data_IF_328928583757
#
_entry.id   IF_328928583757
#
_cell.length_a   1.000
_cell.length_b   1.000
_cell.length_c   1.000
_cell.angle_alpha   90.00
_cell.angle_beta   90.00
_cell.angle_gamma   90.00
#
_symmetry.space_group_name_H-M   'P 1'
#
loop_
_entity.id
_entity.type
_entity.pdbx_description
1 polymer ?
#
# COMPACT_ATOMS: atom_id res chain seq x y z
N UNK A 1 13.80 -15.93 -8.88
CA UNK A 1 12.11 -15.50 -9.02
C UNK A 1 11.60 -15.84 -8.06
N UNK A 2 10.67 -15.07 -7.24
CA UNK A 2 10.15 -15.03 -6.04
C UNK A 2 8.57 -15.72 -6.39
N UNK A 3 8.74 -17.00 -5.35
CA UNK A 3 7.82 -17.59 -5.14
C UNK A 3 6.47 -16.95 -5.26
N UNK A 4 5.27 -17.18 -6.48
CA UNK A 4 3.88 -16.28 -6.36
C UNK A 4 3.96 -14.94 -7.22
N UNK A 5 4.92 -14.80 -7.03
CA UNK A 5 5.08 -13.42 -7.72
C UNK A 5 5.83 -13.22 -9.05
N UNK A 6 5.05 -12.67 -10.34
CA UNK A 6 5.71 -11.65 -11.08
C UNK A 6 6.29 -10.96 -11.22
N UNK A 7 6.87 -10.41 -12.42
CA UNK A 7 7.77 -9.52 -13.24
C UNK A 7 7.30 -8.51 -13.39
N UNK A 8 5.71 -8.84 -13.79
CA UNK A 8 4.73 -7.74 -14.38
C UNK A 8 4.60 -6.74 -13.41
N UNK A 9 4.93 -5.47 -13.44
CA UNK A 9 4.95 -4.63 -12.70
C UNK A 9 3.90 -3.37 -12.73
N UNK A 10 3.22 -2.60 -11.98
CA UNK A 10 2.44 -1.31 -12.69
C UNK A 10 2.82 -0.54 -11.86
N UNK A 11 3.41 0.75 -12.41
CA UNK A 11 3.54 2.00 -12.00
C UNK A 11 2.63 3.08 -10.94
N UNK A 12 3.42 3.26 -10.21
CA UNK A 12 2.54 4.08 -9.14
C UNK A 12 3.36 5.24 -8.48
N UNK A 13 2.37 6.28 -8.78
CA UNK A 13 2.74 7.60 -8.21
C UNK A 13 2.34 7.67 -6.89
N UNK A 14 3.24 8.48 -5.66
CA UNK A 14 3.35 8.48 -4.55
C UNK A 14 3.93 9.57 -4.12
N UNK A 15 2.29 10.12 -3.79
CA UNK A 15 2.13 11.83 -3.41
C UNK A 15 2.69 12.40 -1.75
N UNK A 16 3.82 11.78 -1.73
CA UNK A 16 4.69 11.66 -0.78
C UNK A 16 5.71 13.78 -1.34
N UNK A 17 5.30 14.35 -1.14
CA UNK A 17 5.44 15.28 -2.34
C UNK A 17 7.48 15.98 -2.39
N UNK A 18 7.79 15.59 -1.20
CA UNK A 18 8.88 15.76 -0.91
C UNK A 18 9.97 14.99 -1.02
N UNK A 19 9.83 13.80 -1.11
CA UNK A 19 10.22 12.60 -1.26
C UNK A 19 9.91 11.59 -2.49
N UNK A 20 9.13 12.09 -3.19
CA UNK A 20 8.45 11.53 -4.91
C UNK A 20 9.37 12.46 -5.02
N UNK A 21 9.54 13.97 -5.34
CA UNK A 21 10.24 14.40 -6.22
C UNK A 21 11.93 14.72 -5.82
N UNK A 22 12.42 14.34 -4.80
CA UNK A 22 13.86 14.14 -4.63
C UNK A 22 14.49 13.00 -4.80
N UNK A 23 13.41 12.02 -4.75
CA UNK A 23 14.29 10.77 -5.14
C UNK A 23 13.83 9.82 -6.01
N UNK A 24 12.70 10.50 -6.71
CA UNK A 24 12.29 9.81 -8.31
C UNK A 24 11.69 8.32 -7.97
N UNK A 25 11.36 8.51 -6.77
CA UNK A 25 10.56 6.78 -6.39
C UNK A 25 9.12 6.47 -7.23
N UNK A 26 9.76 5.65 -7.98
CA UNK A 26 8.23 4.77 -8.68
C UNK A 26 8.66 3.07 -8.25
N UNK A 27 7.92 3.39 -7.52
CA UNK A 27 7.64 1.56 -6.36
C UNK A 27 6.52 0.94 -7.33
N UNK A 28 7.49 0.03 -7.83
CA UNK A 28 6.58 -0.57 -8.75
C UNK A 28 5.58 -1.93 -7.97
N UNK A 29 4.18 -2.28 -8.48
CA UNK A 29 3.68 -3.15 -7.93
C UNK A 29 3.42 -4.07 -8.26
N UNK A 30 3.77 -5.34 -7.86
CA UNK A 30 3.88 -6.84 -8.48
C UNK A 30 2.55 -7.29 -8.50
N UNK A 31 2.29 -8.35 -9.31
CA UNK A 31 1.18 -9.06 -9.49
C UNK A 31 1.72 -10.60 -8.93
N UNK A 32 1.15 -10.99 -8.47
CA UNK A 32 1.21 -13.16 -8.32
C UNK A 32 0.71 -13.42 -9.78
N UNK A 33 1.21 -15.09 -9.64
CA UNK A 33 0.91 -15.70 -10.91
C UNK A 33 -0.62 -15.61 -11.38
N UNK A 34 -1.13 -15.58 -10.44
CA UNK A 34 -2.89 -15.35 -10.85
C UNK A 34 -3.15 -13.72 -11.01
N UNK A 35 -2.69 -13.14 -11.16
CA UNK A 35 -2.66 -11.70 -12.11
C UNK A 35 -3.10 -10.66 -10.95
N UNK A 36 -2.85 -11.28 -9.47
CA UNK A 36 -3.43 -10.40 -8.34
C UNK A 36 -2.88 -9.54 -7.51
N UNK A 37 -2.85 -8.52 -7.21
CA UNK A 37 -1.96 -7.37 -6.45
C UNK A 37 -1.83 -8.54 -4.83
N UNK A 38 -0.60 -8.46 -5.11
CA UNK A 38 0.56 -8.69 -4.15
C UNK A 38 0.60 -7.79 -2.97
N UNK A 39 2.45 -7.10 -3.48
CA UNK A 39 3.24 -6.12 -3.13
C UNK A 39 3.83 -5.76 -3.81
N UNK A 40 4.52 -4.14 -3.55
CA UNK A 40 5.25 -3.26 -3.81
C UNK A 40 6.76 -3.87 -3.99
N UNK A 41 8.07 -3.59 -4.60
CA UNK A 41 9.40 -4.23 -4.54
C UNK A 41 9.69 -4.12 -3.06
N UNK A 42 9.37 -3.33 -2.40
CA UNK A 42 9.84 -2.99 -1.01
C UNK A 42 8.98 -2.82 0.58
N UNK A 43 7.34 -2.77 -0.15
CA UNK A 43 6.70 -2.30 0.22
C UNK A 43 5.33 -3.33 0.75
N UNK A 44 4.26 -3.19 1.42
CA UNK A 44 3.14 -4.06 1.85
C UNK A 44 2.23 -2.82 1.09
N UNK A 45 0.97 -3.32 0.30
CA UNK A 45 0.04 -2.33 -0.21
C UNK A 45 -1.63 -2.94 0.47
N UNK A 46 -2.18 -1.60 0.77
CA UNK A 46 -3.62 -1.45 1.34
C UNK A 46 -4.20 -0.55 0.80
N UNK A 47 -5.93 -0.66 0.59
CA UNK A 47 -6.90 0.03 -0.24
C UNK A 47 -7.83 0.39 1.01
N UNK A 48 -8.11 1.61 0.56
CA UNK A 48 -9.30 2.12 1.36
C UNK A 48 -10.83 2.01 0.55
N UNK A 49 -11.88 1.52 1.59
CA UNK A 49 -13.00 1.83 0.52
C UNK A 49 -13.87 1.87 1.68
N UNK A 50 -14.78 2.79 1.60
CA UNK A 50 -15.79 3.16 2.65
C UNK A 50 -15.23 3.24 4.19
N UNK A 51 -14.09 3.66 4.01
CA UNK A 51 -13.65 3.78 5.79
C UNK A 51 -13.08 2.54 5.93
N UNK A 52 -12.96 1.40 5.23
CA UNK A 52 -12.56 0.36 5.46
C UNK A 52 -11.22 0.04 5.42
N UNK A 53 -10.10 -0.51 5.86
CA UNK A 53 -8.96 -0.84 5.43
C UNK A 53 -9.06 -2.27 4.69
N UNK A 54 -8.48 -2.41 3.26
CA UNK A 54 -8.23 -3.49 3.12
C UNK A 54 -6.92 -3.71 2.38
N UNK A 55 -6.78 -5.07 2.38
CA UNK A 55 -5.23 -5.68 2.51
C UNK A 55 -5.64 -7.01 1.29
N UNK A 56 -4.64 -7.22 0.29
CA UNK A 56 -4.32 -8.58 -0.34
C UNK A 56 -3.98 -9.19 1.16
N UNK A 57 -4.29 -10.34 1.12
CA UNK A 57 -4.05 -11.67 1.97
C UNK A 57 -3.00 -12.39 2.12
N UNK A 58 -1.76 -12.78 2.55
CA UNK A 58 -0.90 -13.56 2.62
C UNK A 58 -0.16 -14.37 1.55
N UNK A 59 -1.68 -15.07 1.57
CA UNK A 59 -1.65 -15.97 0.43
C UNK A 59 -1.71 -15.58 -1.06
N UNK A 60 -1.83 -14.20 -1.36
CA UNK A 60 -1.27 -13.58 -2.42
C UNK A 60 0.04 -12.84 -2.76
N UNK A 61 1.25 -14.14 -2.02
CA UNK A 61 2.78 -13.88 -1.50
C UNK A 61 3.85 -12.86 -1.31
N UNK A 62 3.04 -12.13 -0.86
CA UNK A 62 3.95 -11.02 0.03
C UNK A 62 4.52 -11.15 1.40
N UNK A 63 5.98 -10.70 1.54
CA UNK A 63 6.44 -10.49 3.17
C UNK A 63 6.13 -9.90 4.02
N UNK A 64 5.61 -9.95 5.31
CA UNK A 64 4.46 -9.31 5.86
C UNK A 64 6.03 -8.25 6.72
N UNK A 65 5.50 -6.99 6.53
CA UNK A 65 6.33 -6.11 7.11
C UNK A 65 5.93 -5.68 8.58
N UNK A 66 6.73 -4.85 9.46
CA UNK A 66 6.62 -4.36 10.66
C UNK A 66 5.49 -3.28 10.79
N UNK A 67 5.30 -2.75 9.65
CA UNK A 67 4.30 -1.72 9.53
C UNK A 67 2.81 -1.90 9.24
N UNK A 68 2.83 -3.30 8.35
CA UNK A 68 1.70 -3.99 8.18
C UNK A 68 1.21 -4.86 9.64
N UNK A 69 2.14 -5.39 10.41
CA UNK A 69 1.91 -5.68 11.82
C UNK A 69 1.31 -5.07 12.56
N UNK A 70 1.55 -3.47 12.95
CA UNK A 70 1.11 -2.74 13.52
C UNK A 70 -0.21 -2.29 13.38
N UNK A 71 -0.57 -2.22 11.90
CA UNK A 71 -2.06 -1.99 10.99
C UNK A 71 -3.13 -3.13 11.53
N UNK A 72 -2.68 -3.96 11.00
CA UNK A 72 -3.17 -5.54 11.83
C UNK A 72 -3.81 -5.60 13.08
N UNK A 73 -2.92 -5.12 14.15
CA UNK A 73 -3.50 -5.24 15.30
C UNK A 73 -4.00 -3.87 16.13
N UNK A 74 -4.17 -2.76 15.38
CA UNK A 74 -4.60 -1.84 15.73
C UNK A 74 -5.85 -1.11 15.32
N UNK A 75 -5.85 -1.35 14.16
CA UNK A 75 -7.16 -1.23 12.97
C UNK A 75 -7.90 -2.53 12.83
N UNK A 76 -9.14 -2.44 12.16
CA UNK A 76 -10.03 -3.85 11.98
C UNK A 76 -9.53 -3.86 10.28
N UNK A 77 -8.82 -4.84 9.66
CA UNK A 77 -8.31 -5.08 8.45
C UNK A 77 -9.59 -5.82 7.35
N UNK A 78 -10.18 -5.74 6.76
CA UNK A 78 -10.56 -6.43 5.64
C UNK A 78 -9.71 -7.05 4.96
N UNK A 79 -9.40 -8.60 4.44
CA UNK A 79 -8.59 -9.13 3.30
C UNK A 79 -9.16 -9.86 2.00
N UNK A 80 -9.14 -9.11 1.16
CA UNK A 80 -9.91 -9.32 -0.18
C UNK A 80 -8.21 -9.58 -1.54
N UNK A 81 -8.92 -10.54 -1.94
CA UNK A 81 -8.28 -10.69 -3.40
C UNK A 81 -8.46 -9.38 -4.44
N UNK A 82 -7.43 -8.82 -4.52
CA UNK A 82 -7.96 -7.48 -5.40
C UNK A 82 -6.99 -7.99 -6.62
N UNK A 83 -7.67 -7.35 -7.76
CA UNK A 83 -6.94 -7.23 -9.11
C UNK A 83 -7.08 -6.46 -9.81
N UNK A 84 -5.96 -5.96 -10.84
CA UNK A 84 -5.67 -4.32 -11.17
C UNK A 84 -7.08 -4.01 -11.79
N UNK A 85 -7.64 -4.63 -12.70
CA UNK A 85 -9.19 -4.09 -12.90
C UNK A 85 -10.03 -3.69 -11.79
N UNK A 86 -10.02 -3.83 -10.48
CA UNK A 86 -10.99 -3.27 -9.60
C UNK A 86 -10.29 -2.14 -9.13
N UNK A 87 -9.34 -1.61 -9.25
CA UNK A 87 -9.34 -0.23 -8.71
C UNK A 87 -10.32 0.70 -8.63
N UNK A 88 -11.03 0.98 -9.89
CA UNK A 88 -12.08 1.84 -9.58
C UNK A 88 -13.16 2.23 -8.68
N UNK A 89 -12.94 0.34 -7.51
CA UNK A 89 -13.90 0.67 -6.38
C UNK A 89 -13.12 0.46 -4.89
N UNK A 90 -12.08 1.10 -5.45
CA UNK A 90 -11.29 1.75 -4.07
C UNK A 90 -11.23 3.17 -3.92
N UNK A 91 -11.22 3.92 -2.77
CA UNK A 91 -10.86 5.03 -2.85
C UNK A 91 -10.11 5.83 -2.31
N UNK A 92 -8.83 4.99 -1.66
CA UNK A 92 -7.70 5.21 -1.77
C UNK A 92 -6.89 4.09 -1.77
N UNK A 93 -5.25 4.38 -2.08
CA UNK A 93 -4.54 3.44 -1.83
C UNK A 93 -2.92 3.65 -1.08
N UNK A 94 -2.01 3.35 -0.52
CA UNK A 94 -1.39 3.40 0.31
C UNK A 94 -0.47 2.13 0.42
N UNK A 95 0.97 2.59 0.35
CA UNK A 95 1.98 1.61 0.39
C UNK A 95 2.59 1.32 2.05
N UNK A 96 3.19 0.57 2.45
CA UNK A 96 3.67 0.98 4.15
C UNK A 96 5.09 -0.19 4.03
N UNK A 97 6.08 0.58 4.54
CA UNK A 97 7.18 -0.18 4.71
C UNK A 97 8.05 0.22 6.21
N UNK A 98 9.29 -0.50 6.74
CA UNK A 98 9.80 -0.01 7.91
C UNK A 98 10.30 1.36 8.11
N UNK A 99 11.19 1.53 7.15
CA UNK A 99 11.98 2.71 6.40
C UNK A 99 10.76 3.66 6.39
N UNK A 100 9.77 3.83 5.23
CA UNK A 100 9.22 5.31 5.37
C UNK A 100 8.09 5.24 5.88
N UNK A 101 7.29 3.77 6.67
CA UNK A 101 6.26 4.37 7.23
C UNK A 101 4.86 4.27 6.34
N UNK A 102 4.31 4.90 6.32
CA UNK A 102 2.76 5.07 5.48
C UNK A 102 3.02 6.12 4.23
N UNK A 103 2.82 5.97 3.15
CA UNK A 103 2.78 6.67 2.15
C UNK A 103 1.54 6.56 0.98
N UNK A 104 1.12 7.74 1.37
CA UNK A 104 -0.37 7.49 0.36
C UNK A 104 0.00 7.50 -1.08
N UNK A 105 -0.75 6.53 -1.96
CA UNK A 105 -0.34 6.78 -3.59
C UNK A 105 -1.88 7.29 -4.29
N UNK A 106 -1.00 8.28 -5.23
CA UNK A 106 -2.10 9.01 -5.67
C UNK A 106 -2.69 8.53 -7.04
N UNK A 107 -1.87 7.51 -7.87
CA UNK A 107 -2.38 6.97 -9.31
C UNK A 107 -1.28 5.74 -9.00
N UNK A 108 -2.05 4.70 -9.68
CA UNK A 108 -1.60 3.23 -10.13
C UNK A 108 -1.92 2.96 -11.60
N UNK A 109 -1.16 3.06 -12.31
CA UNK A 109 -0.95 2.77 -13.78
C UNK A 109 -1.23 4.13 -14.67
N UNK A 110 -2.72 3.46 -14.91
CA UNK A 110 -3.36 4.78 -15.78
C UNK A 110 -4.78 5.35 -14.75
N UNK A 111 -4.95 4.80 -13.07
CA UNK A 111 -5.68 4.91 -12.57
C UNK A 111 -5.75 6.37 -11.29
N UNK A 112 -6.12 7.25 -11.12
CA UNK A 112 -5.88 8.02 -10.04
C UNK A 112 -7.04 7.95 -9.23
N UNK A 113 -6.45 7.78 -8.10
CA UNK A 113 -7.30 7.65 -6.93
C UNK A 113 -8.03 8.72 -6.36
N UNK A 114 -9.41 8.53 -5.88
CA UNK A 114 -10.07 10.17 -5.72
C UNK A 114 -9.80 10.70 -4.27
N UNK A 115 -8.67 10.44 -2.97
CA UNK A 115 -9.02 10.72 -2.58
C UNK A 115 -7.10 10.26 -1.53
N UNK A 116 -6.64 10.72 -0.26
CA UNK A 116 -6.02 9.88 0.28
C UNK A 116 -5.76 10.83 1.94
N UNK A 117 -6.90 10.88 2.04
CA UNK A 117 -7.23 11.87 3.67
C UNK A 117 -7.78 10.52 4.32
N UNK A 118 -7.65 9.32 4.29
CA UNK A 118 -7.42 8.07 5.56
C UNK A 118 -6.14 7.66 5.31
N UNK A 119 -5.53 7.61 4.21
CA UNK A 119 -4.11 7.60 4.49
C UNK A 119 -3.13 8.82 4.94
N UNK A 120 -3.21 9.89 4.89
CA UNK A 120 -2.67 10.93 5.62
C UNK A 120 -2.88 10.99 7.03
N UNK A 121 -4.19 10.59 7.59
CA UNK A 121 -4.66 10.29 8.55
C UNK A 121 -3.84 8.88 9.34
N UNK A 122 -3.85 8.01 8.97
CA UNK A 122 -3.40 6.73 8.90
C UNK A 122 -1.66 7.63 9.28
N UNK A 123 -1.03 7.84 8.04
CA UNK A 123 0.25 8.60 8.65
C UNK A 123 0.65 9.24 10.24
N UNK A 124 -0.38 10.28 10.00
CA UNK A 124 -0.26 10.89 11.65
C UNK A 124 -0.59 10.40 12.33
N UNK A 125 -1.14 9.28 13.04
CA UNK A 125 -1.52 8.28 13.75
C UNK A 125 -0.21 7.63 14.31
N UNK A 126 0.50 7.10 13.26
CA UNK A 126 1.92 6.56 13.38
C UNK A 126 3.03 7.56 13.85
N UNK A 127 2.70 8.23 13.25
CA UNK A 127 3.67 9.49 13.61
C UNK A 127 3.58 10.05 15.25
N UNK A 128 2.40 9.76 15.74
CA UNK A 128 2.12 10.34 16.54
C UNK A 128 2.61 9.35 17.95
N UNK A 129 2.17 7.98 17.34
CA UNK A 129 2.66 6.65 18.21
C UNK A 129 4.12 6.73 18.67
N UNK A 130 5.24 6.68 17.62
CA UNK A 130 6.48 6.94 17.43
C UNK A 130 6.80 7.69 18.51
N UNK A 131 6.26 8.68 18.51
CA UNK A 131 6.56 9.86 19.06
C UNK A 131 6.47 9.70 20.96
N UNK A 132 5.14 9.05 21.54
CA UNK A 132 4.92 8.49 22.30
C UNK A 132 6.14 7.81 23.11
N UNK A 133 6.76 6.92 22.41
CA UNK A 133 7.36 5.98 22.52
C UNK A 133 8.82 6.80 23.01
N UNK A 134 9.14 7.78 22.66
CA UNK A 134 10.46 8.77 22.97
C UNK A 134 10.56 8.93 24.26
#
# INVERSE_FOLDING_TARGET
>A
NVTGVQTCALPICIMEKRHAKEMGIQEPVFLNTKGEIAEGATTNIFFIKDNQIIAPPLSCGMLPGIIREYLYSTYPIKEQIILPEDMGEFDEMFLTNSLLGIMPVCKLGSYTFPSMNTGRKLLQELYNSQRSLC
#
